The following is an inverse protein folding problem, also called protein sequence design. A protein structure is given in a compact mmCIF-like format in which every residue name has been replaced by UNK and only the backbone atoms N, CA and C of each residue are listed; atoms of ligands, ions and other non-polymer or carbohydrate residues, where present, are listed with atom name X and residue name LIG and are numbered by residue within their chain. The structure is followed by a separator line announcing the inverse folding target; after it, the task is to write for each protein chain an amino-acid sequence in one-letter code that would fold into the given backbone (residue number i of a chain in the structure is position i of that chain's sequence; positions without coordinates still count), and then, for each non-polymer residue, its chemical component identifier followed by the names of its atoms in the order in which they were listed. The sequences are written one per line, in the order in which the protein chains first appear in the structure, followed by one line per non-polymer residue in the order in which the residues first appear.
data_IF_789534559835
#
_entry.id   IF_789534559835
#
_cell.length_a   1.000
_cell.length_b   1.000
_cell.length_c   1.000
_cell.angle_alpha   90.00
_cell.angle_beta   90.00
_cell.angle_gamma   90.00
#
_symmetry.space_group_name_H-M   'P 1'
#
loop_
_entity.id
_entity.type
_entity.pdbx_description
1 polymer ?
#
# COMPACT_ATOMS: atom_id res chain seq x y z
N UNK A 1 9.83 -22.13 -8.34
CA UNK A 1 8.15 -21.62 -8.25
C UNK A 1 7.68 -21.32 -9.89
N UNK A 2 6.51 -22.33 -9.54
CA UNK A 2 5.68 -22.14 -11.12
C UNK A 2 4.30 -21.82 -10.44
N UNK A 3 4.26 -20.54 -10.80
CA UNK A 3 2.32 -20.42 -10.98
C UNK A 3 1.87 -21.05 -11.96
N UNK A 4 0.49 -21.94 -11.54
CA UNK A 4 -0.09 -22.82 -12.75
C UNK A 4 -1.06 -22.32 -13.01
N UNK A 5 -1.89 -21.53 -12.11
CA UNK A 5 -2.63 -20.94 -12.35
C UNK A 5 -2.77 -19.82 -11.22
N UNK A 6 -3.84 -18.62 -12.04
CA UNK A 6 -4.27 -17.67 -11.32
C UNK A 6 -5.71 -17.33 -11.66
N UNK A 7 -6.40 -17.26 -10.39
CA UNK A 7 -7.94 -16.66 -10.51
C UNK A 7 -8.17 -16.04 -9.57
N UNK A 8 -8.94 -14.62 -10.33
CA UNK A 8 -9.65 -13.34 -9.28
C UNK A 8 -10.59 -13.57 -9.46
N UNK A 9 -11.44 -13.21 -8.23
CA UNK A 9 -12.72 -13.70 -7.55
C UNK A 9 -13.59 -12.45 -7.12
N UNK A 10 -14.33 -11.80 -8.34
CA UNK A 10 -15.07 -10.60 -7.71
C UNK A 10 -16.25 -10.82 -7.40
N UNK A 11 -16.40 -10.54 -5.95
CA UNK A 11 -17.83 -9.94 -5.35
C UNK A 11 -19.00 -9.59 -6.14
N UNK A 12 -20.10 -9.65 -7.10
CA UNK A 12 -21.00 -8.98 -6.85
C UNK A 12 -22.31 -8.77 -5.79
N UNK A 13 -22.13 -7.53 -4.98
CA UNK A 13 -23.16 -7.37 -4.36
C UNK A 13 -24.52 -7.11 -4.66
N UNK A 14 -25.58 -7.37 -5.28
CA UNK A 14 -26.99 -7.27 -5.45
C UNK A 14 -27.63 -6.40 -4.44
N UNK A 15 -27.51 -5.15 -4.32
CA UNK A 15 -28.73 -4.71 -3.57
C UNK A 15 -30.25 -5.03 -3.50
N UNK A 16 -30.63 -5.02 -2.76
CA UNK A 16 -32.41 -5.66 -1.97
C UNK A 16 -33.27 -4.51 -3.12
N UNK A 17 -34.19 -4.94 -3.85
CA UNK A 17 -35.09 -3.85 -4.56
C UNK A 17 -35.72 -2.75 -3.73
N UNK A 18 -36.17 -2.62 -2.63
CA UNK A 18 -36.61 -1.67 -1.90
C UNK A 18 -35.53 -0.58 -1.52
N UNK A 19 -34.22 -1.11 -1.64
CA UNK A 19 -33.29 -0.33 -1.31
C UNK A 19 -32.73 0.31 -3.02
N UNK A 20 -32.94 -0.45 -3.79
CA UNK A 20 -33.14 0.96 -5.09
C UNK A 20 -34.14 1.88 -5.37
N UNK A 21 -35.28 1.34 -5.11
CA UNK A 21 -36.24 1.97 -5.04
C UNK A 21 -36.31 3.42 -4.21
N UNK A 22 -35.94 3.23 -3.05
CA UNK A 22 -35.59 4.27 -2.41
C UNK A 22 -34.51 5.42 -3.16
N UNK A 23 -33.67 4.80 -3.71
CA UNK A 23 -32.00 5.66 -4.08
C UNK A 23 -32.51 5.91 -5.23
N UNK A 24 -33.55 5.46 -6.31
CA UNK A 24 -34.28 5.74 -7.37
C UNK A 24 -35.00 7.25 -7.58
N UNK A 25 -35.83 6.88 -6.11
CA UNK A 25 -36.64 8.50 -5.68
C UNK A 25 -35.50 9.61 -5.12
N UNK A 26 -34.91 9.49 -4.64
CA UNK A 26 -33.45 10.27 -3.67
C UNK A 26 -32.72 10.90 -4.44
N UNK A 27 -32.05 10.26 -5.98
CA UNK A 27 -31.24 11.27 -6.55
C UNK A 27 -31.95 11.82 -7.92
N UNK A 28 -32.73 11.86 -7.80
CA UNK A 28 -33.72 12.93 -8.84
C UNK A 28 -34.05 14.63 -8.10
N UNK A 29 -33.97 14.31 -6.65
CA UNK A 29 -34.62 15.15 -5.52
C UNK A 29 -33.84 16.17 -5.36
N UNK A 30 -32.47 15.93 -5.94
CA UNK A 30 -31.59 17.27 -5.48
C UNK A 30 -30.33 17.35 -4.30
N UNK A 31 -30.85 15.56 -3.98
CA UNK A 31 -29.88 15.66 -2.57
C UNK A 31 -28.47 15.21 -3.13
N UNK A 32 -27.53 16.33 -2.18
CA UNK A 32 -26.16 15.84 -2.59
C UNK A 32 -25.85 14.35 -2.13
N UNK A 33 -25.47 13.50 -2.45
CA UNK A 33 -24.98 12.49 -2.97
C UNK A 33 -23.36 12.05 -2.60
N UNK A 34 -22.57 12.06 -1.54
CA UNK A 34 -20.88 11.54 -1.62
C UNK A 34 -20.98 10.28 -1.40
N UNK A 35 -19.92 9.63 -3.01
CA UNK A 35 -19.43 8.49 -3.39
C UNK A 35 -18.12 8.67 -1.93
N UNK A 36 -17.47 7.90 -1.95
CA UNK A 36 -16.24 7.60 -1.07
C UNK A 36 -15.50 6.75 -2.34
N UNK A 37 -14.79 7.54 -2.80
CA UNK A 37 -13.79 7.36 -3.68
C UNK A 37 -12.11 6.55 -3.23
N UNK A 38 -11.93 5.70 -3.28
CA UNK A 38 -10.42 5.44 -2.57
C UNK A 38 -9.67 4.70 -4.22
N UNK A 39 -8.93 5.47 -4.18
CA UNK A 39 -7.90 5.12 -5.16
C UNK A 39 -6.17 4.81 -4.52
N UNK A 40 -5.83 3.82 -4.75
CA UNK A 40 -4.77 3.51 -4.68
C UNK A 40 -4.01 3.85 -5.91
N UNK A 41 -2.58 4.11 -4.99
CA UNK A 41 -1.68 4.90 -6.00
C UNK A 41 -0.23 4.19 -6.04
N UNK A 42 0.79 3.67 -7.04
CA UNK A 42 1.50 2.87 -6.56
C UNK A 42 2.72 3.77 -6.98
N UNK A 43 3.64 3.79 -6.43
CA UNK A 43 4.83 4.69 -7.04
C UNK A 43 6.34 3.62 -6.88
N UNK A 44 7.01 3.00 -7.78
CA UNK A 44 8.05 2.72 -7.82
C UNK A 44 9.41 2.56 -7.73
N UNK A 45 10.16 2.73 -7.09
CA UNK A 45 11.58 3.51 -7.16
C UNK A 45 12.95 2.46 -6.90
N UNK A 46 13.78 1.94 -7.89
CA UNK A 46 14.83 1.29 -8.10
C UNK A 46 16.05 1.56 -7.09
N UNK A 47 16.42 0.77 -6.41
CA UNK A 47 17.57 1.02 -5.56
C UNK A 47 18.88 0.00 -6.25
N UNK A 48 19.69 0.60 -5.97
CA UNK A 48 21.34 0.24 -6.52
C UNK A 48 21.80 -0.32 -5.31
N UNK A 49 22.42 -1.60 -5.24
CA UNK A 49 22.88 -2.79 -4.44
C UNK A 49 24.06 -1.28 -4.06
N UNK A 50 24.39 -1.80 -2.76
CA UNK A 50 25.25 -0.85 -2.31
C UNK A 50 25.29 0.64 -1.27
N UNK A 51 23.82 0.99 -2.12
CA UNK A 51 23.11 2.26 -1.53
C UNK A 51 23.03 2.19 -0.32
N UNK A 52 23.17 2.78 0.96
CA UNK A 52 23.33 3.38 1.89
C UNK A 52 22.20 3.83 2.50
N UNK A 53 21.61 4.93 1.91
CA UNK A 53 20.38 5.80 1.88
C UNK A 53 19.88 6.50 0.74
N UNK A 54 18.26 7.30 1.07
CA UNK A 54 17.43 7.25 -0.05
C UNK A 54 16.79 7.78 0.67
N UNK A 55 16.45 9.24 0.10
CA UNK A 55 15.15 10.67 0.36
C UNK A 55 14.43 10.28 -1.03
N UNK A 56 13.50 10.37 -1.32
CA UNK A 56 12.18 10.43 -2.16
C UNK A 56 11.39 11.33 -1.43
N UNK A 57 11.26 12.46 -2.28
CA UNK A 57 10.81 13.71 -1.73
C UNK A 57 9.77 13.83 -2.59
N UNK A 58 8.34 14.78 -1.93
CA UNK A 58 7.21 14.49 -2.67
C UNK A 58 6.88 13.70 -3.33
N UNK A 59 6.23 12.74 -2.26
CA UNK A 59 5.47 11.01 -2.57
C UNK A 59 4.69 11.36 -2.63
N UNK A 60 3.68 12.47 -2.52
CA UNK A 60 2.32 12.77 -2.96
C UNK A 60 2.30 14.23 -3.30
N UNK A 61 1.12 15.10 -4.01
CA UNK A 61 0.56 16.16 -4.23
C UNK A 61 -0.43 16.40 -4.31
N UNK A 62 -0.66 17.21 -3.09
CA UNK A 62 -2.18 17.23 -2.99
C UNK A 62 -2.98 16.67 -1.40
N UNK A 63 -3.73 15.95 -1.99
CA UNK A 63 -4.90 14.48 -1.24
C UNK A 63 -3.76 13.61 -0.54
N UNK A 64 -3.15 12.97 0.73
CA UNK A 64 -2.44 12.56 1.55
C UNK A 64 -3.08 11.06 1.19
N UNK A 65 -2.25 10.08 1.15
CA UNK A 65 -3.36 8.60 1.03
C UNK A 65 -3.48 8.77 2.78
N UNK A 66 -4.54 7.69 2.72
CA UNK A 66 -4.96 7.04 4.03
C UNK A 66 -4.22 5.83 4.29
N UNK A 67 -3.62 5.31 3.82
CA UNK A 67 -2.97 4.20 4.27
C UNK A 67 -1.60 4.05 3.30
N UNK A 68 -0.28 3.90 3.52
CA UNK A 68 0.74 3.61 2.76
C UNK A 68 1.19 2.25 2.81
N UNK A 69 1.92 1.52 2.15
CA UNK A 69 2.44 0.23 2.15
C UNK A 69 3.37 0.15 1.00
N UNK A 70 4.74 -0.39 1.92
CA UNK A 70 6.04 -0.27 1.44
C UNK A 70 6.60 -1.74 1.30
N UNK A 71 6.93 -2.03 0.20
CA UNK A 71 7.15 -3.68 -0.64
C UNK A 71 8.58 -3.41 -1.26
N UNK A 72 9.57 -4.25 -0.91
CA UNK A 72 10.75 -4.40 -1.65
C UNK A 72 10.57 -5.83 -2.34
N UNK A 73 11.31 -5.88 -3.47
CA UNK A 73 11.06 -6.60 -4.42
C UNK A 73 12.31 -6.23 -5.08
N UNK A 74 13.21 -7.65 -5.50
CA UNK A 74 13.96 -7.66 -6.84
C UNK A 74 13.59 -7.01 -7.81
N UNK A 75 14.91 -6.25 -8.32
CA UNK A 75 14.47 -5.22 -9.65
C UNK A 75 14.46 -6.34 -10.63
N UNK A 76 14.92 -7.43 -10.91
CA UNK A 76 14.43 -8.63 -11.49
C UNK A 76 13.16 -9.25 -11.37
N UNK A 77 12.64 -9.66 -10.56
CA UNK A 77 11.54 -10.11 -9.84
C UNK A 77 10.48 -8.85 -10.60
N UNK A 78 10.98 -7.65 -10.49
CA UNK A 78 9.54 -6.68 -10.72
C UNK A 78 9.58 -6.62 -12.61
N UNK A 79 10.65 -6.51 -13.20
CA UNK A 79 10.75 -6.44 -14.48
C UNK A 79 10.81 -7.78 -15.29
N UNK A 80 10.27 -8.63 -14.40
CA UNK A 80 9.55 -10.13 -15.36
C UNK A 80 10.79 -10.95 -15.72
N UNK A 81 11.32 -11.30 -14.81
CA UNK A 81 12.23 -12.45 -14.72
C UNK A 81 11.42 -13.96 -14.32
N UNK A 82 10.79 -14.79 -15.89
CA UNK A 82 10.24 -15.86 -15.33
C UNK A 82 10.72 -16.83 -14.40
N UNK A 83 11.97 -16.96 -13.92
CA UNK A 83 12.07 -17.63 -13.01
C UNK A 83 11.49 -17.32 -11.46
N UNK A 84 11.69 -15.69 -11.31
CA UNK A 84 11.35 -15.22 -10.14
C UNK A 84 9.96 -14.72 -10.02
N UNK A 85 9.25 -14.56 -8.43
CA UNK A 85 8.24 -14.19 -8.20
C UNK A 85 7.97 -12.15 -7.65
N UNK A 86 7.56 -11.80 -8.53
CA UNK A 86 7.26 -10.63 -8.57
C UNK A 86 6.38 -10.28 -7.01
N UNK A 87 5.85 -11.54 -6.53
CA UNK A 87 4.85 -10.89 -4.98
C UNK A 87 5.93 -11.55 -3.66
N UNK A 88 7.45 -12.04 -4.42
CA UNK A 88 8.50 -12.48 -2.94
C UNK A 88 8.70 -10.85 -2.07
N UNK A 89 8.13 -10.72 -1.24
CA UNK A 89 8.96 -9.14 -0.67
C UNK A 89 9.95 -9.62 -0.58
N UNK A 90 11.14 -9.11 -0.17
CA UNK A 90 12.60 -9.46 0.30
C UNK A 90 12.71 -7.83 1.27
N UNK A 91 13.32 -8.31 2.41
CA UNK A 91 14.13 -7.44 3.37
C UNK A 91 15.17 -6.41 3.01
N UNK A 92 15.60 -6.65 1.95
CA UNK A 92 16.56 -6.20 1.49
C UNK A 92 17.41 -5.61 2.15
N UNK A 93 17.87 -5.40 3.49
CA UNK A 93 18.94 -5.25 4.42
C UNK A 93 19.00 -3.65 4.99
N UNK A 94 16.99 -3.33 5.03
CA UNK A 94 16.87 -1.90 5.11
C UNK A 94 16.67 -1.98 7.02
N UNK A 95 17.44 -1.19 7.57
CA UNK A 95 17.83 -1.00 8.76
C UNK A 95 16.65 0.06 9.66
N UNK A 96 16.55 0.98 8.90
CA UNK A 96 15.11 2.68 8.76
C UNK A 96 14.60 2.95 7.75
N UNK A 97 13.11 2.90 8.06
CA UNK A 97 12.61 3.79 7.14
C UNK A 97 11.91 4.78 7.95
N UNK A 98 12.00 5.91 7.45
CA UNK A 98 11.23 7.43 8.09
C UNK A 98 10.53 7.89 7.01
N UNK A 99 8.73 8.36 7.31
CA UNK A 99 8.32 9.46 6.32
C UNK A 99 8.31 10.40 7.21
N UNK A 100 7.83 11.62 6.59
CA UNK A 100 8.03 12.86 6.63
C UNK A 100 6.61 13.54 5.87
N UNK A 101 6.08 14.40 6.20
CA UNK A 101 4.23 14.58 6.53
C UNK A 101 4.51 16.31 6.94
N UNK A 102 4.47 16.88 5.97
CA UNK A 102 4.27 18.62 5.96
C UNK A 102 5.45 18.81 7.38
N UNK A 103 6.65 18.53 6.78
CA UNK A 103 7.86 18.62 7.74
C UNK A 103 8.17 18.61 8.88
N UNK A 104 6.74 17.35 9.65
CA UNK A 104 6.53 16.51 10.65
C UNK A 104 7.54 15.19 10.63
N UNK A 105 8.22 14.86 11.31
CA UNK A 105 8.43 13.36 11.21
C UNK A 105 6.91 12.05 11.81
N UNK A 106 6.54 12.03 10.87
CA UNK A 106 5.36 10.98 11.23
C UNK A 106 5.93 9.59 12.27
N UNK A 107 5.83 9.81 13.46
CA UNK A 107 6.28 8.66 14.49
C UNK A 107 5.51 7.76 14.43
N UNK A 108 5.89 6.98 13.34
CA UNK A 108 6.01 5.76 13.50
C UNK A 108 7.00 5.40 14.37
N UNK A 109 6.74 4.29 15.43
CA UNK A 109 7.81 4.28 16.31
C UNK A 109 9.23 3.55 15.27
N UNK A 110 10.62 4.30 15.67
CA UNK A 110 11.34 3.66 14.62
C UNK A 110 11.33 2.49 14.04
N UNK A 111 11.12 1.93 13.24
CA UNK A 111 11.12 0.48 12.54
C UNK A 111 12.49 0.14 12.30
N UNK A 112 12.86 -0.22 13.38
CA UNK A 112 14.73 -0.66 13.55
C UNK A 112 13.89 -2.32 13.33
N UNK A 113 13.91 -2.86 12.03
CA UNK A 113 13.83 -3.99 11.42
C UNK A 113 14.85 -4.68 12.13
N UNK A 114 14.53 -5.32 13.20
CA UNK A 114 16.10 -6.21 13.54
C UNK A 114 15.80 -7.56 13.23
N UNK A 115 16.38 -8.18 12.22
CA UNK A 115 16.42 -9.30 11.60
C UNK A 115 17.90 -10.07 12.08
N UNK A 116 17.22 -10.79 13.10
CA UNK A 116 18.16 -12.13 13.91
C UNK A 116 18.37 -13.08 12.10
N UNK A 117 19.28 -13.13 12.56
CA UNK A 117 20.10 -13.99 11.45
C UNK A 117 19.52 -15.53 11.39
N UNK A 118 18.57 -15.91 10.72
CA UNK A 118 18.29 -17.32 10.87
C UNK A 118 17.22 -17.81 9.52
N UNK A 119 17.28 -18.39 8.27
CA UNK A 119 17.11 -19.45 7.84
C UNK A 119 15.63 -19.57 7.02
N UNK A 120 14.71 -18.61 8.15
CA UNK A 120 13.36 -18.69 7.14
C UNK A 120 12.96 -17.17 6.83
N UNK A 121 12.66 -17.08 5.49
CA UNK A 121 12.08 -15.95 5.25
C UNK A 121 10.46 -15.58 6.14
N UNK A 122 10.58 -14.91 7.19
CA UNK A 122 9.56 -14.74 7.84
C UNK A 122 9.62 -13.47 7.18
N UNK A 123 8.35 -13.02 6.50
CA UNK A 123 7.48 -12.01 6.52
C UNK A 123 7.00 -11.68 7.47
N UNK A 124 7.64 -10.67 8.36
CA UNK A 124 7.24 -10.04 9.10
C UNK A 124 6.77 -8.98 8.60
N UNK A 125 5.19 -8.70 8.34
CA UNK A 125 3.97 -7.84 7.89
C UNK A 125 3.53 -6.98 9.38
N UNK A 126 4.68 -5.95 9.79
CA UNK A 126 4.10 -4.96 10.65
C UNK A 126 2.77 -4.13 10.29
N UNK A 127 2.21 -4.42 10.95
CA UNK A 127 1.07 -3.64 10.45
C UNK A 127 0.92 -2.91 11.31
N UNK A 128 1.23 -1.20 10.95
CA UNK A 128 0.99 -0.01 12.09
C UNK A 128 0.33 0.47 11.88
N UNK A 129 -0.97 0.40 12.31
CA UNK A 129 -2.00 1.82 11.83
C UNK A 129 -1.94 3.20 12.53
N UNK A 130 -1.42 3.98 11.92
CA UNK A 130 -1.32 5.65 12.30
C UNK A 130 -1.79 6.48 11.51
N UNK A 131 -3.35 6.83 12.32
CA UNK A 131 -3.96 7.54 10.73
C UNK A 131 -4.04 9.25 10.43
N UNK A 132 -3.70 9.04 9.39
CA UNK A 132 -3.30 10.48 8.63
C UNK A 132 -3.84 11.93 8.96
N UNK A 133 -4.94 11.68 10.11
CA UNK A 133 -6.13 12.65 10.04
C UNK A 133 -5.59 13.30 11.54
N UNK A 134 -5.20 15.02 11.49
CA UNK A 134 -5.75 15.67 12.58
C UNK A 134 -7.14 15.34 13.10
N UNK A 135 -7.19 15.52 14.36
CA UNK A 135 -8.40 15.85 14.92
C UNK A 135 -8.74 17.09 14.63
N UNK A 136 -9.47 18.04 14.14
CA UNK A 136 -9.92 19.45 14.12
C UNK A 136 -10.85 20.04 12.99
#
# INVERSE_FOLDING_TARGET
MKITEIAVYARRVTPSPTILLQYAKILPSGVMVKYPSQRVQMKTKSIQTGTTNIVTDHLWLGKLPRRLIFGFVLASSFNSDYGKNPFNFEHCKISNLTLRCAGQLYRSNLMRLDFSDDGESSTTTLREYDSLHKKG
#
